data_IF_640783132031
#
_entry.id   IF_640783132031
#
_cell.length_a   1.000
_cell.length_b   1.000
_cell.length_c   1.000
_cell.angle_alpha   90.00
_cell.angle_beta   90.00
_cell.angle_gamma   90.00
#
_symmetry.space_group_name_H-M   'P 1'
#
loop_
_entity.id
_entity.type
_entity.pdbx_description
1 polymer ?
#
# COMPACT_ATOMS: atom_id res chain seq x y z
N UNK A 1 -7.43 14.72 -7.48
CA UNK A 1 -6.77 15.79 -6.70
C UNK A 1 -8.55 16.70 -6.17
N UNK A 2 -8.99 17.61 -5.67
CA UNK A 2 -9.49 18.92 -5.46
C UNK A 2 -9.63 19.61 -4.45
N UNK A 3 -10.30 20.71 -4.59
CA UNK A 3 -9.81 21.89 -3.23
C UNK A 3 -11.12 22.02 -3.08
N UNK A 4 -11.09 22.33 -1.35
CA UNK A 4 -12.68 23.11 -0.79
C UNK A 4 -12.20 24.08 0.06
N UNK A 5 -12.62 24.99 0.12
CA UNK A 5 -12.33 25.94 0.81
C UNK A 5 -10.37 26.23 1.21
N UNK A 6 -10.06 25.85 -0.22
CA UNK A 6 -8.36 25.61 -0.02
C UNK A 6 -8.08 24.95 0.53
N UNK A 7 -8.38 23.61 1.28
CA UNK A 7 -7.54 22.55 1.55
C UNK A 7 -7.83 21.50 0.20
N UNK A 8 -6.62 21.11 -0.15
CA UNK A 8 -6.46 19.94 -0.93
C UNK A 8 -7.25 18.60 0.11
N UNK A 9 -7.71 17.99 -1.70
CA UNK A 9 -8.18 16.50 -0.95
C UNK A 9 -7.81 15.30 -2.10
N UNK A 10 -7.78 14.15 -2.08
CA UNK A 10 -7.38 13.29 -2.75
C UNK A 10 -8.66 12.25 -2.53
N UNK A 11 -9.76 11.67 -3.59
CA UNK A 11 -10.71 10.68 -3.89
C UNK A 11 -10.00 9.52 -4.40
N UNK A 12 -9.58 8.81 -3.63
CA UNK A 12 -9.03 7.33 -4.23
C UNK A 12 -10.12 6.54 -4.04
N UNK A 13 -9.69 4.73 -4.82
CA UNK A 13 -10.14 3.99 -4.34
C UNK A 13 -10.27 3.16 -2.52
N UNK A 14 -11.54 2.98 -1.77
CA UNK A 14 -11.51 2.60 -0.63
C UNK A 14 -11.04 1.06 -0.42
N UNK A 15 -9.65 1.16 -0.26
CA UNK A 15 -9.24 -0.03 0.16
C UNK A 15 -9.56 -0.87 1.27
N UNK A 16 -8.82 -2.27 1.27
CA UNK A 16 -8.73 -2.30 2.78
C UNK A 16 -8.06 -2.50 3.95
N UNK A 17 -8.33 -3.14 5.19
CA UNK A 17 -6.76 -3.23 6.11
C UNK A 17 -5.60 -3.20 5.76
N UNK A 18 -4.28 -2.15 5.95
CA UNK A 18 -3.17 -2.34 6.18
C UNK A 18 -2.38 -3.76 6.80
N UNK A 19 -1.21 -4.01 6.44
CA UNK A 19 -0.74 -5.09 6.90
C UNK A 19 -0.21 -5.18 7.86
N UNK A 20 -0.43 -3.91 8.70
CA UNK A 20 -0.04 -3.87 10.49
C UNK A 20 -1.18 -4.74 10.89
N UNK A 21 -2.11 -4.03 10.64
CA UNK A 21 -3.47 -4.39 11.32
C UNK A 21 -4.07 -5.77 11.22
N UNK A 22 -3.87 -6.07 9.59
CA UNK A 22 -4.06 -7.61 9.40
C UNK A 22 -2.99 -8.56 10.36
N UNK A 23 -1.53 -8.08 10.41
CA UNK A 23 -0.91 -8.62 11.64
C UNK A 23 -0.74 -9.11 12.69
N UNK A 24 -1.65 -8.11 13.35
CA UNK A 24 -1.92 -7.83 14.51
C UNK A 24 -3.88 -8.81 15.21
N UNK A 25 -3.90 -8.94 14.19
CA UNK A 25 -5.44 -9.26 14.05
C UNK A 25 -5.46 -10.82 14.60
N UNK A 26 -4.27 -11.63 13.99
CA UNK A 26 -4.11 -12.86 14.21
C UNK A 26 -2.71 -13.55 14.44
N UNK A 27 -2.99 -14.11 16.09
CA UNK A 27 -1.82 -14.93 16.84
C UNK A 27 -1.68 -16.02 15.45
N UNK A 28 0.31 -16.11 15.96
CA UNK A 28 1.17 -15.57 16.38
C UNK A 28 1.34 -14.17 15.59
N UNK A 29 0.63 -13.27 15.67
CA UNK A 29 1.24 -12.29 14.41
C UNK A 29 2.21 -11.90 13.50
N UNK A 30 1.79 -12.94 12.92
CA UNK A 30 3.43 -12.97 12.10
C UNK A 30 2.46 -14.21 10.55
N UNK A 31 2.81 -13.63 9.33
CA UNK A 31 2.00 -14.51 8.32
C UNK A 31 3.21 -15.30 7.97
N UNK A 32 2.77 -16.44 7.50
CA UNK A 32 2.92 -17.75 6.57
C UNK A 32 3.91 -16.63 6.06
N UNK A 33 5.37 -17.52 5.38
CA UNK A 33 6.73 -17.53 4.88
C UNK A 33 6.16 -17.50 2.74
N UNK A 34 4.91 -18.17 2.66
CA UNK A 34 4.36 -18.13 1.54
C UNK A 34 3.15 -16.78 1.09
N UNK A 35 2.73 -16.18 2.30
CA UNK A 35 1.78 -14.94 2.01
C UNK A 35 2.76 -14.03 1.99
N UNK A 36 4.21 -13.65 3.07
CA UNK A 36 5.30 -13.04 2.98
C UNK A 36 6.03 -12.65 1.67
N UNK A 37 5.98 -13.68 0.82
CA UNK A 37 7.05 -14.24 -0.89
C UNK A 37 5.78 -12.88 -1.43
N UNK A 38 4.13 -13.87 -1.46
CA UNK A 38 3.32 -12.94 -2.50
C UNK A 38 3.41 -11.63 -2.17
N UNK A 39 3.25 -11.19 -1.20
CA UNK A 39 3.20 -10.00 -0.85
C UNK A 39 4.50 -8.66 -1.30
N UNK A 40 5.37 -9.13 -1.14
CA UNK A 40 7.09 -8.90 -1.14
C UNK A 40 6.90 -8.67 -3.24
N UNK A 41 6.15 -9.90 -3.71
CA UNK A 41 6.25 -9.28 -5.26
C UNK A 41 5.65 -8.34 -5.62
N UNK A 42 4.48 -8.15 -4.83
CA UNK A 42 3.55 -7.40 -5.86
C UNK A 42 4.27 -5.68 -4.86
N UNK A 43 4.71 -5.64 -4.13
CA UNK A 43 5.27 -4.58 -3.79
C UNK A 43 6.61 -4.04 -4.66
N UNK A 44 7.08 -5.14 -4.74
CA UNK A 44 8.13 -5.05 -5.39
C UNK A 44 8.31 -4.61 -7.25
N UNK A 45 7.30 -5.13 -7.42
CA UNK A 45 6.34 -4.73 -8.96
C UNK A 45 6.20 -3.11 -9.16
N UNK A 46 5.16 -2.81 -7.87
CA UNK A 46 4.79 -1.22 -7.91
C UNK A 46 5.95 -0.86 -7.50
N UNK A 47 7.19 -0.89 -6.41
CA UNK A 47 8.11 0.14 -6.53
C UNK A 47 8.82 0.23 -7.85
N UNK A 48 9.50 -1.00 -8.30
CA UNK A 48 9.86 -0.87 -9.87
C UNK A 48 9.18 0.00 -10.85
N UNK A 49 7.69 -0.15 -10.75
CA UNK A 49 6.94 0.64 -12.10
C UNK A 49 7.31 2.10 -11.48
N UNK A 50 6.74 2.58 -10.29
CA UNK A 50 6.98 3.72 -9.67
C UNK A 50 8.33 4.47 -9.70
N UNK A 51 9.55 3.34 -9.65
CA UNK A 51 10.88 4.58 -10.53
C UNK A 51 11.10 4.63 -11.51
N UNK A 52 10.39 3.21 -12.81
CA UNK A 52 10.82 3.52 -13.99
C UNK A 52 9.56 5.20 -14.65
N UNK A 53 8.98 5.69 -13.57
CA UNK A 53 8.50 6.66 -13.78
C UNK A 53 8.60 8.08 -12.87
N UNK A 54 10.02 7.68 -12.40
CA UNK A 54 10.66 9.49 -11.49
C UNK A 54 10.35 9.26 -10.31
N UNK A 55 9.43 8.17 -9.57
CA UNK A 55 8.99 8.81 -8.17
C UNK A 55 9.47 7.42 -7.13
N UNK A 56 9.64 8.22 -6.03
CA UNK A 56 10.35 7.57 -4.72
C UNK A 56 9.15 7.58 -3.74
N UNK A 57 8.79 6.41 -3.00
CA UNK A 57 7.57 5.86 -2.11
C UNK A 57 8.65 6.45 -0.94
N UNK A 58 9.68 6.30 -0.73
CA UNK A 58 10.27 6.60 0.68
C UNK A 58 10.18 6.00 2.00
N UNK A 59 8.54 5.92 2.29
CA UNK A 59 7.84 5.24 3.46
C UNK A 59 7.08 3.86 3.23
N UNK A 60 8.39 2.79 3.27
CA UNK A 60 7.31 1.70 3.01
C UNK A 60 7.74 0.87 4.04
N UNK A 61 6.52 0.34 4.76
CA UNK A 61 6.01 -0.29 5.95
C UNK A 61 4.56 -0.77 5.71
N UNK A 62 4.80 -1.73 6.58
CA UNK A 62 3.12 -2.62 6.46
C UNK A 62 2.03 -1.78 6.89
N UNK A 63 2.10 -0.65 7.58
CA UNK A 63 0.85 0.72 7.89
C UNK A 63 0.64 1.15 6.69
N UNK A 64 1.43 1.11 5.47
CA UNK A 64 1.51 1.65 3.90
C UNK A 64 1.07 1.07 2.80
N UNK A 65 0.98 -0.62 3.26
CA UNK A 65 0.49 -1.53 2.49
C UNK A 65 -0.93 -2.38 2.46
N UNK A 66 -1.69 -1.63 1.72
CA UNK A 66 -2.92 -2.60 2.08
C UNK A 66 -3.55 -3.36 1.32
N UNK A 67 -4.64 -4.06 1.74
CA UNK A 67 -5.17 -5.42 0.86
C UNK A 67 -6.40 -4.47 -0.21
N UNK A 68 -6.68 -4.73 -0.93
CA UNK A 68 -7.95 -4.70 -1.47
C UNK A 68 -9.21 -5.18 -1.26
N UNK A 69 -10.29 -5.14 -1.54
CA UNK A 69 -11.76 -5.59 -1.06
C UNK A 69 -12.16 -6.25 -2.27
N UNK A 70 -13.56 -7.46 -1.66
CA UNK A 70 -14.31 -7.76 -2.90
C UNK A 70 -13.38 -8.99 -3.82
N UNK A 71 -13.62 -8.52 -4.89
CA UNK A 71 -12.58 -9.13 -5.54
C UNK A 71 -11.42 -8.78 -6.06
N UNK A 72 -10.99 -7.83 -5.48
CA UNK A 72 -9.26 -7.46 -5.61
C UNK A 72 -9.20 -8.07 -3.84
N UNK A 73 -9.30 -8.64 -3.32
CA UNK A 73 -8.66 -9.07 -2.03
C UNK A 73 -7.46 -9.78 -1.87
N UNK A 74 -6.64 -10.18 -3.06
CA UNK A 74 -5.72 -10.39 -3.58
C UNK A 74 -4.81 -9.40 -4.07
N UNK A 75 -5.03 -8.22 -4.55
CA UNK A 75 -4.19 -7.28 -4.91
C UNK A 75 -3.74 -6.46 -3.62
N UNK A 76 -2.41 -6.23 -3.66
CA UNK A 76 -1.52 -5.02 -3.05
C UNK A 76 -1.50 -3.58 -3.56
N UNK A 77 -2.23 -2.71 -2.43
CA UNK A 77 -1.82 -1.47 -2.73
C UNK A 77 -1.04 -0.74 -1.71
N UNK A 78 -0.47 -0.05 -2.43
CA UNK A 78 0.43 1.17 -1.74
C UNK A 78 -0.02 2.32 -1.30
N UNK A 79 0.08 3.23 -0.25
CA UNK A 79 -0.89 4.08 0.26
C UNK A 79 0.76 5.14 0.44
N UNK A 80 -0.02 6.29 0.07
CA UNK A 80 1.16 7.59 -0.45
C UNK A 80 1.32 8.42 1.10
N UNK A 81 1.98 8.70 1.73
CA UNK A 81 2.31 10.07 2.77
C UNK A 81 3.48 10.72 1.91
N UNK A 82 4.31 10.53 1.16
CA UNK A 82 6.08 10.44 1.25
C UNK A 82 6.08 10.77 -0.47
N UNK A 83 5.18 10.78 -1.62
CA UNK A 83 6.38 10.56 -3.17
C UNK A 83 6.49 11.89 -3.33
N UNK A 84 8.00 11.74 -3.67
CA UNK A 84 8.62 12.58 -4.11
C UNK A 84 9.41 12.32 -5.67
N UNK A 85 9.39 13.07 -6.91
CA UNK A 85 10.44 13.27 -7.79
C UNK A 85 11.80 13.13 -7.52
N UNK A 86 12.19 12.42 -7.86
CA UNK A 86 14.46 12.12 -8.20
C UNK A 86 14.56 13.31 -8.94
#
# INVERSE_FOLDING_TARGET
MGQIHDMPYLVMELVGSNLSDIREQYPPKKFHSITVYRISMQVISALHYMHTVGFLHRDIKPSNVCVGRGAKRRMIYLLDHGMKFF
#
